data_IF_570812204905
#
_entry.id   IF_570812204905
#
_cell.length_a   1.000
_cell.length_b   1.000
_cell.length_c   1.000
_cell.angle_alpha   90.00
_cell.angle_beta   90.00
_cell.angle_gamma   90.00
#
_symmetry.space_group_name_H-M   'P 1'
#
loop_
_entity.id
_entity.type
_entity.pdbx_description
1 polymer ?
#
# COMPACT_ATOMS: atom_id res chain seq x y z
N UNK A 1 3.11 -29.48 -13.80
CA UNK A 1 2.52 -28.61 -14.45
C UNK A 1 1.67 -28.00 -13.84
N UNK A 2 1.25 -27.23 -12.63
CA UNK A 2 -0.13 -26.81 -12.53
C UNK A 2 0.43 -25.63 -11.57
N UNK A 3 -1.16 -24.69 -12.11
CA UNK A 3 -1.54 -23.36 -11.20
C UNK A 3 -0.98 -22.23 -11.70
N UNK A 4 -1.12 -21.59 -13.20
CA UNK A 4 -1.04 -20.67 -13.41
C UNK A 4 -2.81 -19.42 -13.34
N UNK A 5 -3.24 -20.15 -13.13
CA UNK A 5 -5.15 -19.35 -13.03
C UNK A 5 -5.15 -18.86 -12.14
N UNK A 6 -4.47 -19.19 -10.13
CA UNK A 6 -4.80 -18.52 -9.06
C UNK A 6 -4.02 -17.04 -8.71
N UNK A 7 -3.51 -16.68 -9.78
CA UNK A 7 -2.11 -15.63 -9.18
C UNK A 7 -2.52 -14.34 -9.84
N UNK A 8 -3.32 -14.25 -10.73
CA UNK A 8 -4.29 -12.94 -11.05
C UNK A 8 -4.55 -11.97 -9.79
N UNK A 9 -5.12 -12.32 -9.09
CA UNK A 9 -5.54 -11.13 -8.00
C UNK A 9 -5.05 -11.25 -6.77
N UNK A 10 -4.31 -12.26 -6.15
CA UNK A 10 -2.77 -12.15 -5.37
C UNK A 10 -2.17 -11.66 -5.37
N UNK A 11 -1.35 -11.43 -6.36
CA UNK A 11 -0.37 -11.19 -7.30
C UNK A 11 -1.02 -9.56 -7.12
N UNK A 12 -1.85 -9.46 -7.89
CA UNK A 12 -1.89 -8.51 -8.19
C UNK A 12 -2.13 -7.12 -6.86
N UNK A 13 -2.78 -7.82 -5.75
CA UNK A 13 -3.14 -6.93 -4.77
C UNK A 13 -1.69 -6.97 -3.46
N UNK A 14 -0.42 -7.76 -3.75
CA UNK A 14 0.23 -7.98 -3.46
C UNK A 14 1.63 -7.20 -3.70
N UNK A 15 1.37 -7.54 -5.06
CA UNK A 15 2.00 -6.29 -6.10
C UNK A 15 1.63 -5.10 -6.01
N UNK A 16 0.55 -4.55 -5.74
CA UNK A 16 -0.22 -3.03 -5.59
C UNK A 16 1.03 -2.80 -4.47
N UNK A 17 0.68 -3.49 -3.03
CA UNK A 17 1.45 -2.86 -2.40
C UNK A 17 2.77 -2.79 -2.06
N UNK A 18 3.57 -3.63 -2.45
CA UNK A 18 5.19 -3.65 -3.02
C UNK A 18 5.35 -2.60 -3.91
N UNK A 19 4.96 -1.84 -4.62
CA UNK A 19 4.96 -1.49 -5.26
C UNK A 19 4.38 0.13 -4.94
N UNK A 20 3.27 0.31 -3.94
CA UNK A 20 2.69 1.54 -3.09
C UNK A 20 3.70 1.26 -2.19
N UNK A 21 4.27 0.72 -1.06
CA UNK A 21 5.72 1.08 -0.43
C UNK A 21 6.80 1.51 -1.03
N UNK A 22 7.17 0.97 -2.27
CA UNK A 22 8.23 1.75 -2.99
C UNK A 22 8.32 2.86 -3.40
N UNK A 23 7.26 3.51 -3.62
CA UNK A 23 6.99 4.55 -4.69
C UNK A 23 6.56 5.74 -3.56
N UNK A 24 5.84 4.78 -2.47
CA UNK A 24 6.07 6.10 -1.49
C UNK A 24 7.78 6.33 -0.66
N UNK A 25 8.65 4.66 -0.44
CA UNK A 25 9.62 5.52 0.14
C UNK A 25 10.31 6.24 -0.92
N UNK A 26 10.41 6.22 -2.29
CA UNK A 26 11.05 6.91 -3.03
C UNK A 26 10.71 8.63 -2.95
N UNK A 27 8.91 8.87 -3.44
CA UNK A 27 8.49 9.59 -3.39
C UNK A 27 8.91 10.57 -2.35
N UNK A 28 9.41 10.30 -0.70
CA UNK A 28 10.01 10.76 0.34
C UNK A 28 11.19 10.85 0.00
N UNK A 29 11.91 9.73 -0.68
CA UNK A 29 13.51 10.25 -0.56
C UNK A 29 13.48 11.48 -1.76
N UNK A 30 12.64 12.10 -2.25
CA UNK A 30 13.01 12.83 -3.71
C UNK A 30 12.66 14.41 -2.76
N UNK A 31 11.52 14.25 -1.74
CA UNK A 31 10.81 15.39 -1.34
C UNK A 31 11.72 15.84 -0.54
N UNK A 32 12.53 15.18 -0.02
CA UNK A 32 13.11 14.99 1.36
C UNK A 32 15.10 15.77 0.76
N UNK A 33 15.73 15.35 -0.27
CA UNK A 33 16.54 15.90 -0.94
C UNK A 33 16.17 17.49 -1.66
N UNK A 34 14.78 17.18 -2.41
CA UNK A 34 14.25 18.24 -2.86
C UNK A 34 14.53 20.05 -1.78
N UNK A 35 14.03 19.12 -0.99
CA UNK A 35 14.15 19.96 0.53
C UNK A 35 15.34 20.62 0.98
N UNK A 36 16.27 20.50 0.64
CA UNK A 36 17.66 20.89 0.85
C UNK A 36 18.17 22.05 -0.45
N UNK A 37 17.52 21.86 -1.40
CA UNK A 37 17.85 22.55 -2.64
C UNK A 37 16.88 23.96 -2.96
N UNK A 38 16.02 24.08 -2.05
CA UNK A 38 14.67 24.87 -1.86
C UNK A 38 15.32 26.51 -2.50
N UNK A 39 16.70 26.75 -2.79
CA UNK A 39 16.79 28.38 -2.90
C UNK A 39 16.82 28.55 -4.21
N UNK A 40 16.90 27.43 -5.14
CA UNK A 40 16.68 27.34 -6.45
C UNK A 40 15.28 27.41 -6.94
N UNK A 41 14.46 28.46 -7.65
CA UNK A 41 13.02 28.00 -8.19
C UNK A 41 12.49 26.78 -9.24
N UNK A 42 13.27 26.36 -9.78
CA UNK A 42 13.40 24.59 -10.37
C UNK A 42 13.09 24.04 -9.05
N UNK A 43 14.07 23.62 -8.17
CA UNK A 43 14.08 22.99 -7.23
C UNK A 43 12.52 23.06 -6.28
N UNK A 44 11.96 24.10 -5.95
CA UNK A 44 11.48 24.76 -5.28
C UNK A 44 9.53 24.26 -6.21
N UNK A 45 9.72 23.81 -7.15
CA UNK A 45 8.99 23.38 -7.75
C UNK A 45 8.76 21.87 -8.01
N UNK A 46 10.08 21.71 -8.18
CA UNK A 46 10.16 19.66 -8.13
C UNK A 46 9.89 19.35 -6.25
N UNK A 47 9.88 20.07 -5.72
CA UNK A 47 9.08 19.84 -4.33
C UNK A 47 7.76 20.09 -4.26
N UNK A 48 7.05 20.61 -4.32
CA UNK A 48 5.79 20.95 -4.32
C UNK A 48 5.16 19.72 -5.74
N UNK A 49 6.17 19.49 -7.03
CA UNK A 49 5.49 18.47 -7.58
C UNK A 49 5.66 16.56 -6.89
N UNK A 50 6.93 17.13 -6.05
CA UNK A 50 7.07 15.38 -5.21
C UNK A 50 6.26 15.32 -3.90
N UNK A 51 6.22 16.75 -3.47
CA UNK A 51 4.82 16.43 -2.41
C UNK A 51 3.39 16.22 -2.35
N UNK A 52 3.08 16.29 -4.07
CA UNK A 52 1.46 16.18 -4.19
C UNK A 52 1.90 14.82 -4.29
N UNK A 53 2.53 14.32 -5.68
CA UNK A 53 2.77 12.85 -5.84
C UNK A 53 2.91 12.53 -4.60
N UNK A 54 3.52 12.82 -3.58
CA UNK A 54 3.70 11.98 -1.85
C UNK A 54 2.33 11.96 -1.58
N UNK A 55 1.78 13.28 -1.51
CA UNK A 55 -0.08 12.75 -0.72
C UNK A 55 -0.62 12.06 -1.52
N UNK A 56 -0.89 11.86 -3.03
CA UNK A 56 -1.72 10.82 -3.75
C UNK A 56 -1.19 9.82 -3.64
N UNK A 57 0.52 9.34 -3.27
CA UNK A 57 1.05 8.17 -3.19
C UNK A 57 0.28 7.24 -1.58
N UNK A 58 0.18 8.63 -0.81
CA UNK A 58 -0.22 8.47 0.46
C UNK A 58 -1.89 7.53 0.58
N UNK A 59 -2.63 8.45 -0.42
CA UNK A 59 -4.00 8.24 -0.41
C UNK A 59 -3.75 6.41 -1.02
N UNK A 60 -3.30 6.73 -2.04
CA UNK A 60 -2.74 5.44 -2.70
C UNK A 60 -2.88 3.83 -2.02
N UNK A 61 -1.59 4.50 -1.22
CA UNK A 61 -1.29 3.16 -0.14
C UNK A 61 -2.38 3.16 1.02
N UNK A 62 -3.29 4.09 1.73
CA UNK A 62 -4.33 3.69 1.79
C UNK A 62 -5.40 3.29 1.39
N UNK A 63 -6.08 3.42 0.18
CA UNK A 63 -6.91 2.82 -0.44
C UNK A 63 -6.55 1.46 -0.77
N UNK A 64 -4.65 1.23 -1.09
CA UNK A 64 -4.69 0.01 -1.37
C UNK A 64 -4.56 -0.88 -0.22
N UNK A 65 -4.12 -0.50 1.24
CA UNK A 65 -4.37 -1.16 2.00
C UNK A 65 -5.54 -1.46 3.20
N UNK A 66 -6.56 -1.01 2.66
CA UNK A 66 -7.60 -1.37 3.19
C UNK A 66 -8.67 -2.36 2.77
N UNK A 67 -7.85 -3.71 2.25
CA UNK A 67 -7.42 -4.89 2.37
C UNK A 67 -7.25 -5.22 4.03
N UNK A 68 -6.42 -4.67 4.92
CA UNK A 68 -6.31 -4.90 6.16
C UNK A 68 -7.72 -4.81 7.11
N UNK A 69 -8.63 -3.73 6.78
CA UNK A 69 -9.84 -3.90 7.22
C UNK A 69 -10.55 -5.47 6.77
N UNK A 70 -10.32 -6.02 5.84
CA UNK A 70 -11.60 -6.88 5.11
C UNK A 70 -10.09 -8.56 5.59
N UNK A 71 -9.16 -8.23 5.69
CA UNK A 71 -7.72 -9.31 6.40
C UNK A 71 -8.54 -9.43 8.10
N UNK A 72 -8.97 -8.17 8.93
CA UNK A 72 -9.07 -8.53 10.36
C UNK A 72 -10.42 -8.91 10.37
N UNK A 73 -11.21 -8.68 9.31
CA UNK A 73 -12.77 -9.30 9.44
C UNK A 73 -12.17 -10.67 9.21
N UNK A 74 -11.89 -11.12 7.86
CA UNK A 74 -11.77 -12.46 7.74
C UNK A 74 -11.53 -13.24 8.77
N UNK A 75 -10.37 -12.79 9.24
CA UNK A 75 -9.33 -13.72 9.79
C UNK A 75 -9.79 -13.69 11.61
N UNK A 76 -11.02 -12.48 11.60
CA UNK A 76 -11.89 -12.70 12.80
C UNK A 76 -12.82 -13.48 12.28
N UNK A 77 -13.85 -13.36 11.60
CA UNK A 77 -14.84 -14.65 10.77
C UNK A 77 -14.37 -15.68 11.08
N UNK A 78 -13.40 -16.01 10.38
CA UNK A 78 -12.59 -17.42 10.47
C UNK A 78 -12.29 -18.10 11.84
N UNK A 79 -11.67 -17.50 12.84
CA UNK A 79 -11.43 -17.72 14.35
C UNK A 79 -13.59 -17.95 15.16
N UNK A 80 -13.88 -16.74 14.57
CA UNK A 80 -15.13 -17.21 15.02
C UNK A 80 -16.05 -18.46 14.54
N UNK A 81 -15.98 -18.80 13.30
CA UNK A 81 -16.46 -19.88 12.56
C UNK A 81 -15.37 -21.18 13.30
N UNK A 82 -14.29 -21.68 13.52
CA UNK A 82 -13.94 -22.34 14.01
C UNK A 82 -13.94 -22.57 15.46
N UNK A 83 -14.61 -21.76 16.51
CA UNK A 83 -14.72 -21.63 17.34
C UNK A 83 -15.85 -22.28 17.47
N UNK A 84 -17.46 -21.63 16.79
CA UNK A 84 -18.65 -22.25 16.27
C UNK A 84 -18.44 -23.75 16.34
N UNK A 85 -17.95 -24.30 15.05
CA UNK A 85 -17.26 -25.23 14.68
C UNK A 85 -16.65 -26.48 16.26
N UNK A 86 -15.69 -25.94 16.41
CA UNK A 86 -15.67 -26.87 18.49
C UNK A 86 -16.40 -26.59 19.13
N UNK A 87 -17.41 -25.89 19.17
CA UNK A 87 -18.44 -25.84 19.82
C UNK A 87 -19.95 -26.87 19.84
N UNK A 88 -19.67 -27.27 18.51
CA UNK A 88 -20.96 -28.18 17.87
C UNK A 88 -20.31 -29.36 17.75
N UNK A 89 -19.25 -29.96 18.72
CA UNK A 89 -18.75 -31.12 18.73
C UNK A 89 -19.01 -31.36 20.14
#
# INVERSE_FOLDING_TARGET
MQNKILNGSLLNLETQRKVAKVGLGVSLGVVTLSAFGMKNKTIKALHIISGVALVGFSIYHHGLYNNGFAQKIITQQSKKRKKIALSTK
#
